data_IF_072927628981
#
_entry.id   IF_072927628981
#
_cell.length_a   1.000
_cell.length_b   1.000
_cell.length_c   1.000
_cell.angle_alpha   90.00
_cell.angle_beta   90.00
_cell.angle_gamma   90.00
#
_symmetry.space_group_name_H-M   'P 1'
#
loop_
_entity.id
_entity.type
_entity.pdbx_description
1 polymer ?
#
# COMPACT_ATOMS: atom_id res chain seq x y z
N UNK A 1 23.78 9.61 -4.37
CA UNK A 1 22.97 8.53 -4.83
C UNK A 1 21.61 9.76 -4.63
N UNK A 2 20.47 9.03 -4.58
CA UNK A 2 19.38 9.88 -4.89
C UNK A 2 17.94 8.86 -4.06
N UNK A 3 17.74 9.76 -3.45
CA UNK A 3 16.44 8.98 -2.34
C UNK A 3 15.08 9.35 -2.71
N UNK A 4 14.08 8.49 -3.35
CA UNK A 4 12.77 8.35 -3.84
C UNK A 4 11.74 7.48 -2.71
N UNK A 5 10.46 8.50 -2.55
CA UNK A 5 9.62 7.47 -1.61
C UNK A 5 8.75 7.15 -2.18
N UNK A 6 8.07 5.57 -2.13
CA UNK A 6 6.45 4.95 -2.81
C UNK A 6 6.05 4.96 -1.95
N UNK A 7 4.54 5.46 -2.37
CA UNK A 7 3.37 5.04 -1.75
C UNK A 7 2.11 4.57 -2.39
N UNK A 8 1.06 4.44 -1.41
CA UNK A 8 -0.33 4.40 -2.30
C UNK A 8 -1.17 5.44 -2.27
N UNK A 9 -2.08 5.29 -2.93
CA UNK A 9 -2.85 6.70 -3.40
C UNK A 9 -3.79 6.86 -2.15
N UNK A 10 -3.78 5.46 -0.91
CA UNK A 10 -4.73 5.58 0.38
C UNK A 10 -3.65 6.64 1.23
N UNK A 11 -2.30 6.42 1.32
CA UNK A 11 -1.44 7.12 1.96
C UNK A 11 -1.66 8.38 2.07
N UNK A 12 -1.73 8.75 0.69
CA UNK A 12 -1.58 10.51 0.34
C UNK A 12 -2.64 11.17 1.18
N UNK A 13 -3.81 10.96 1.27
CA UNK A 13 -4.77 11.07 1.69
C UNK A 13 -4.19 11.25 3.35
N UNK A 14 -3.61 10.94 3.83
CA UNK A 14 -3.39 11.06 5.42
C UNK A 14 -1.81 11.41 5.41
N UNK A 15 -1.23 11.96 4.49
CA UNK A 15 0.58 12.67 4.35
C UNK A 15 0.14 13.52 5.29
N UNK A 16 -0.31 14.44 5.08
CA UNK A 16 -0.25 16.04 5.36
C UNK A 16 -0.44 15.56 7.41
N UNK A 17 -0.68 14.04 7.73
CA UNK A 17 -0.58 13.95 9.02
C UNK A 17 0.39 13.35 9.77
N UNK A 18 1.96 13.08 8.41
CA UNK A 18 3.26 12.22 8.98
C UNK A 18 3.98 13.53 9.51
N UNK A 19 4.85 12.98 10.80
CA UNK A 19 5.69 13.98 11.28
C UNK A 19 6.68 14.07 10.20
N UNK A 20 6.92 15.54 10.33
CA UNK A 20 7.56 16.80 9.03
C UNK A 20 7.27 16.82 7.85
N UNK A 21 6.07 15.80 7.26
CA UNK A 21 5.45 16.06 5.83
C UNK A 21 5.85 17.02 4.79
N UNK A 22 5.67 18.44 5.45
CA UNK A 22 6.43 20.15 4.50
C UNK A 22 7.62 19.43 4.40
N UNK A 23 8.97 19.19 5.25
CA UNK A 23 10.31 18.59 4.87
C UNK A 23 10.83 17.78 3.96
N UNK A 24 9.93 16.49 3.73
CA UNK A 24 9.70 15.19 3.51
C UNK A 24 8.95 15.86 2.43
N UNK A 25 8.10 16.32 1.32
CA UNK A 25 7.65 16.96 0.10
C UNK A 25 8.77 17.92 -0.44
N UNK A 26 9.39 18.55 0.66
CA UNK A 26 10.56 19.46 -0.31
C UNK A 26 11.60 18.91 -0.95
N UNK A 27 12.19 18.11 0.05
CA UNK A 27 13.26 17.31 0.35
C UNK A 27 13.84 16.00 -0.90
N UNK A 28 12.36 15.14 -1.50
CA UNK A 28 12.43 13.97 -1.39
C UNK A 28 10.98 13.98 -2.34
N UNK A 29 11.14 13.20 -3.39
CA UNK A 29 10.07 12.92 -4.50
C UNK A 29 9.21 11.93 -4.19
N UNK A 30 7.90 11.65 -4.31
CA UNK A 30 6.63 10.94 -3.77
C UNK A 30 6.36 10.48 -5.12
N UNK A 31 6.20 9.17 -5.39
CA UNK A 31 5.90 8.13 -6.00
C UNK A 31 4.64 7.56 -6.01
N UNK A 32 3.50 7.95 -6.26
CA UNK A 32 2.29 7.30 -5.98
C UNK A 32 1.54 6.38 -6.43
N UNK A 33 1.47 5.46 -6.27
CA UNK A 33 0.62 3.78 -6.41
C UNK A 33 -0.82 4.19 -6.96
N UNK A 34 -1.55 3.70 -8.09
CA UNK A 34 -2.99 3.75 -7.85
C UNK A 34 -3.50 3.08 -7.22
N UNK A 35 -4.92 3.34 -6.30
CA UNK A 35 -5.14 2.39 -5.78
C UNK A 35 -6.93 2.82 -5.84
N UNK A 36 -7.45 1.43 -5.74
CA UNK A 36 -9.31 2.04 -5.80
C UNK A 36 -9.65 2.44 -4.87
N UNK A 37 -9.46 4.20 -4.49
CA UNK A 37 -10.26 5.26 -3.77
C UNK A 37 -11.51 5.71 -3.89
N UNK A 38 -12.30 5.29 -2.74
CA UNK A 38 -13.85 6.54 -3.24
C UNK A 38 -12.94 8.32 -3.75
N UNK A 39 -12.19 8.74 -3.24
CA UNK A 39 -11.68 9.76 -3.38
C UNK A 39 -10.44 10.54 -2.60
N UNK A 40 -10.02 11.16 -2.78
CA UNK A 40 -8.94 11.82 -2.93
C UNK A 40 -8.84 13.36 -1.93
N UNK A 41 -8.67 13.36 -0.57
CA UNK A 41 -8.78 14.01 -0.08
C UNK A 41 -8.58 15.54 -0.21
N UNK A 42 -6.86 15.10 -0.44
CA UNK A 42 -5.56 16.29 -0.40
C UNK A 42 -5.64 16.75 -1.54
N UNK A 43 -6.30 17.33 -2.03
CA UNK A 43 -6.25 17.88 -4.07
C UNK A 43 -4.77 18.46 -4.09
N UNK A 44 -4.59 19.75 -2.92
CA UNK A 44 -3.50 20.35 -2.96
C UNK A 44 -1.95 19.50 -2.73
N UNK A 45 -2.48 18.42 -2.10
CA UNK A 45 -0.55 17.85 -2.08
C UNK A 45 -0.91 16.69 -3.62
N UNK A 46 -1.84 16.33 -4.30
CA UNK A 46 -1.71 15.68 -5.10
C UNK A 46 -1.47 16.76 -6.42
N UNK A 47 -1.36 18.12 -6.28
CA UNK A 47 -0.43 18.90 -6.98
C UNK A 47 0.76 19.56 -6.88
N UNK A 48 0.89 19.16 -6.06
CA UNK A 48 2.22 19.58 -5.63
C UNK A 48 3.36 19.15 -6.47
N UNK A 49 4.40 19.27 -6.99
CA UNK A 49 5.52 19.04 -7.82
C UNK A 49 6.62 18.27 -7.58
N UNK A 50 6.71 17.68 -6.37
CA UNK A 50 7.27 16.77 -5.86
C UNK A 50 6.36 15.35 -5.89
N UNK A 51 5.14 15.33 -6.12
CA UNK A 51 4.00 14.72 -5.95
C UNK A 51 3.96 13.73 -7.41
N UNK A 52 4.40 12.46 -7.87
CA UNK A 52 4.20 11.70 -8.88
C UNK A 52 3.60 10.98 -9.15
N UNK A 53 2.06 10.87 -9.59
CA UNK A 53 1.14 9.51 -9.65
C UNK A 53 1.49 8.79 -10.97
N UNK A 54 2.18 7.34 -10.66
CA UNK A 54 2.22 6.52 -11.80
C UNK A 54 1.13 5.52 -12.54
N UNK A 55 1.25 5.86 -13.99
CA UNK A 55 0.53 4.92 -14.22
C UNK A 55 0.86 2.93 -14.60
N UNK A 56 0.23 2.66 -13.68
CA UNK A 56 0.33 1.66 -12.72
C UNK A 56 -1.34 0.62 -13.04
N UNK A 57 -1.11 -0.93 -13.41
CA UNK A 57 -2.42 -1.48 -12.67
C UNK A 57 -2.73 -1.54 -11.19
N UNK A 58 -3.97 -1.17 -11.62
CA UNK A 58 -4.23 -1.04 -10.03
C UNK A 58 -4.77 -2.48 -9.74
N UNK A 59 -4.20 -2.97 -8.71
CA UNK A 59 -4.44 -3.80 -8.08
C UNK A 59 -5.39 -4.24 -6.61
N UNK A 60 -6.80 -5.07 -6.77
CA UNK A 60 -7.52 -4.79 -5.59
C UNK A 60 -7.33 -5.85 -5.02
N UNK A 61 -6.34 -5.81 -4.01
CA UNK A 61 -6.13 -6.95 -3.00
C UNK A 61 -5.03 -5.93 -1.52
N UNK A 62 -5.07 -6.43 -0.42
CA UNK A 62 -5.19 -5.75 1.44
C UNK A 62 -4.86 -7.05 1.95
N UNK A 63 -3.82 -6.99 3.04
CA UNK A 63 -3.04 -8.04 3.58
C UNK A 63 -4.55 -8.39 4.59
N UNK A 64 -5.59 -7.38 4.88
CA UNK A 64 -6.86 -7.68 5.91
C UNK A 64 -7.55 -9.40 5.11
N UNK A 65 -7.48 -8.72 4.14
CA UNK A 65 -8.77 -9.69 3.67
C UNK A 65 -8.00 -10.80 2.72
N UNK A 66 -6.39 -10.91 2.86
CA UNK A 66 -6.01 -12.34 2.72
C UNK A 66 -5.67 -13.13 3.89
N UNK A 67 -5.22 -12.19 5.08
CA UNK A 67 -5.79 -13.02 6.77
C UNK A 67 -6.85 -13.61 6.79
N UNK A 68 -8.11 -12.43 6.50
CA UNK A 68 -9.32 -13.25 6.62
C UNK A 68 -9.73 -14.38 5.62
N UNK A 69 -9.17 -14.43 4.49
CA UNK A 69 -9.52 -15.75 3.80
C UNK A 69 -8.87 -16.73 4.17
N UNK A 70 -7.18 -16.53 4.63
CA UNK A 70 -6.59 -17.88 5.28
C UNK A 70 -7.64 -18.26 7.12
N UNK A 71 -8.10 -17.52 7.21
CA UNK A 71 -9.09 -18.05 8.54
C UNK A 71 -9.87 -18.73 8.07
N UNK A 72 -10.55 -18.18 6.99
CA UNK A 72 -11.88 -18.77 5.98
C UNK A 72 -11.50 -19.98 5.47
N UNK A 73 -10.21 -20.49 5.45
CA UNK A 73 -9.67 -21.68 4.55
C UNK A 73 -9.97 -21.50 3.17
N UNK A 74 -9.94 -20.12 2.30
CA UNK A 74 -10.25 -20.27 1.05
C UNK A 74 -8.45 -20.03 0.30
N UNK A 75 -8.71 -20.61 -0.71
CA UNK A 75 -7.88 -20.25 -1.62
C UNK A 75 -7.59 -18.99 -1.97
N UNK A 76 -4.96 -18.56 -1.22
CA UNK A 76 -5.24 -17.49 -1.64
C UNK A 76 -3.56 -17.63 -2.46
N UNK A 77 -2.86 -18.44 -2.52
CA UNK A 77 -1.53 -18.60 -3.27
C UNK A 77 -1.49 -18.22 -4.39
N UNK A 78 -2.40 -18.08 -5.51
CA UNK A 78 -2.16 -17.30 -6.54
C UNK A 78 -1.86 -15.54 -6.21
N UNK A 79 -2.27 -15.08 -5.08
CA UNK A 79 -2.01 -13.88 -4.70
C UNK A 79 -0.87 -13.25 -3.89
N UNK A 80 -0.04 -14.50 -3.81
CA UNK A 80 1.03 -14.40 -2.71
C UNK A 80 2.36 -14.76 -3.98
N UNK A 81 3.56 -14.38 -3.74
CA UNK A 81 4.58 -14.74 -3.79
C UNK A 81 4.66 -16.88 -3.05
N UNK A 82 5.25 -17.49 -4.09
CA UNK A 82 5.04 -18.91 -3.32
C UNK A 82 6.13 -19.13 -2.14
N UNK A 83 7.18 -17.95 -2.08
CA UNK A 83 8.02 -17.70 -0.72
C UNK A 83 7.34 -17.73 0.47
N UNK A 84 6.20 -16.54 0.46
CA UNK A 84 5.85 -15.60 1.47
C UNK A 84 4.07 -17.03 1.78
N UNK A 85 3.81 -17.30 0.48
CA UNK A 85 2.78 -18.94 0.99
C UNK A 85 3.28 -20.42 1.92
N UNK A 86 4.24 -20.42 1.56
CA UNK A 86 5.02 -21.41 1.79
C UNK A 86 5.35 -21.39 3.47
N UNK A 87 5.68 -20.07 3.87
CA UNK A 87 6.47 -19.28 5.06
C UNK A 87 4.77 -19.28 6.14
N UNK A 88 4.25 -19.07 5.63
CA UNK A 88 2.94 -18.54 5.87
C UNK A 88 1.77 -19.86 6.53
N UNK A 89 2.30 -20.37 5.60
CA UNK A 89 1.44 -22.08 5.99
C UNK A 89 2.42 -23.15 6.68
N UNK A 90 3.69 -22.89 6.79
CA UNK A 90 4.59 -23.78 7.61
C UNK A 90 4.25 -23.43 8.79
N UNK A 91 4.34 -21.85 9.31
CA UNK A 91 4.17 -21.13 10.76
C UNK A 91 2.70 -21.32 10.91
N UNK A 92 1.86 -22.14 10.46
CA UNK A 92 0.46 -21.58 10.54
C UNK A 92 -0.21 -20.32 10.91
N UNK A 93 0.06 -19.38 10.31
CA UNK A 93 -0.08 -17.60 10.35
C UNK A 93 -1.57 -17.52 10.02
N UNK A 94 -2.52 -17.34 10.43
CA UNK A 94 -3.91 -16.57 10.21
C UNK A 94 -4.47 -17.85 10.07
N UNK A 95 -4.25 -19.25 10.74
CA UNK A 95 -5.70 -20.20 10.38
C UNK A 95 -6.30 -20.18 11.47
N UNK A 96 -6.15 -19.60 12.53
CA UNK A 96 -6.98 -19.55 13.59
C UNK A 96 -7.69 -18.13 13.56
N UNK A 97 -9.56 -18.44 14.24
CA UNK A 97 -10.04 -17.25 14.17
C UNK A 97 -9.99 -17.01 15.76
N UNK A 98 -9.60 -15.68 15.84
CA UNK A 98 -9.25 -15.39 17.34
C UNK A 98 -10.97 -15.05 17.92
#
# INVERSE_FOLDING_TARGET
HQFNLIMGADNLNSFNKWKNYEFILENYPLYVYPRLISTLKNKGLAQHPSVHFISAPVIEISATQIRQAIGDKKEVKPLLPYKVWSYIDEMNFYKSKK
#
